data_IF_232535334224
#
_entry.id   IF_232535334224
#
_cell.length_a   1.000
_cell.length_b   1.000
_cell.length_c   1.000
_cell.angle_alpha   90.00
_cell.angle_beta   90.00
_cell.angle_gamma   90.00
#
_symmetry.space_group_name_H-M   'P 1'
#
loop_
_entity.id
_entity.type
_entity.pdbx_description
1 polymer ?
#
# COMPACT_ATOMS: atom_id res chain seq x y z
N UNK A 1 0.05 8.00 17.85
CA UNK A 1 0.41 9.32 17.61
C UNK A 1 0.25 10.66 17.47
N UNK A 2 -0.50 11.87 18.42
CA UNK A 2 -1.18 12.61 17.81
C UNK A 2 -0.24 13.57 17.79
N UNK A 3 -0.74 14.77 17.53
CA UNK A 3 0.12 16.11 17.50
C UNK A 3 1.44 16.31 18.70
N UNK A 4 -0.07 16.19 19.48
CA UNK A 4 0.89 16.67 21.03
C UNK A 4 1.80 15.89 21.26
N UNK A 5 1.42 14.46 20.89
CA UNK A 5 2.41 13.24 21.58
C UNK A 5 4.18 13.34 20.67
N UNK A 6 3.95 13.89 19.49
CA UNK A 6 5.42 14.58 18.75
C UNK A 6 5.75 15.43 19.42
N UNK A 7 5.42 16.36 19.90
CA UNK A 7 5.63 17.50 20.37
C UNK A 7 6.45 17.51 22.12
N UNK A 8 5.77 16.49 22.81
CA UNK A 8 5.82 15.69 23.84
C UNK A 8 7.82 15.57 24.05
N UNK A 9 8.54 16.55 25.26
CA UNK A 9 10.17 16.10 24.80
C UNK A 9 10.72 14.98 25.31
N UNK A 10 10.40 13.76 25.55
CA UNK A 10 11.01 12.69 25.75
C UNK A 10 10.59 11.75 24.79
N UNK A 11 9.53 12.09 23.63
CA UNK A 11 9.23 11.79 22.08
C UNK A 11 10.13 11.97 21.93
N UNK A 12 10.18 13.42 21.31
CA UNK A 12 11.54 13.84 20.76
C UNK A 12 12.98 13.68 20.81
N UNK A 13 13.24 13.32 22.28
CA UNK A 13 14.69 12.80 22.93
C UNK A 13 15.28 11.73 21.68
N UNK A 14 14.04 10.70 22.03
CA UNK A 14 13.77 9.46 21.21
C UNK A 14 14.12 9.84 19.64
N UNK A 15 13.76 10.55 18.97
CA UNK A 15 13.66 10.30 17.12
C UNK A 15 15.75 10.46 16.96
N UNK A 16 16.38 10.63 17.15
CA UNK A 16 17.35 10.03 17.20
C UNK A 16 17.62 8.42 16.21
N UNK A 17 17.29 8.18 17.59
CA UNK A 17 17.86 6.66 17.74
C UNK A 17 16.18 5.43 16.59
N UNK A 18 15.20 6.32 16.60
CA UNK A 18 14.23 5.86 15.87
C UNK A 18 14.69 6.37 14.11
N UNK A 19 15.45 7.37 13.95
CA UNK A 19 16.22 7.20 12.62
C UNK A 19 17.04 6.40 12.08
N UNK A 20 18.06 6.14 13.12
CA UNK A 20 18.53 4.81 13.42
C UNK A 20 17.97 3.16 12.80
N UNK A 21 17.16 3.27 13.36
CA UNK A 21 16.00 1.93 13.95
C UNK A 21 15.92 1.90 12.27
N UNK A 22 15.01 2.75 12.10
CA UNK A 22 14.66 3.50 10.49
C UNK A 22 15.76 2.74 9.18
N UNK A 23 16.63 3.11 9.44
CA UNK A 23 18.16 2.90 8.40
C UNK A 23 18.13 1.57 8.47
N UNK A 24 18.49 0.89 9.81
CA UNK A 24 19.03 -0.39 9.66
C UNK A 24 18.18 -1.21 9.16
N UNK A 25 16.76 -1.13 9.58
CA UNK A 25 15.49 -1.69 8.68
C UNK A 25 15.66 -1.88 6.83
N UNK A 26 15.71 0.15 6.85
CA UNK A 26 15.87 0.07 5.26
C UNK A 26 17.08 -0.49 4.27
N UNK A 27 18.10 -0.73 5.18
CA UNK A 27 19.62 -1.17 4.99
C UNK A 27 19.61 -2.81 4.62
N UNK A 28 18.72 -3.22 5.29
CA UNK A 28 18.33 -4.93 5.34
C UNK A 28 17.45 -5.12 4.35
N UNK A 29 16.27 -4.39 4.43
CA UNK A 29 15.06 -4.68 3.35
C UNK A 29 15.97 -4.30 1.86
N UNK A 30 16.47 -3.36 1.40
CA UNK A 30 16.98 -2.69 0.35
C UNK A 30 18.45 -4.12 -0.20
N UNK A 31 18.82 -4.26 0.69
CA UNK A 31 20.16 -5.73 0.51
C UNK A 31 19.01 -7.34 0.57
N UNK A 32 18.57 -7.60 1.40
CA UNK A 32 18.00 -8.53 1.22
C UNK A 32 16.65 -9.24 0.94
N UNK A 33 16.04 -8.00 1.27
CA UNK A 33 14.23 -8.63 0.12
C UNK A 33 13.90 -8.17 -1.03
N UNK A 34 14.22 -6.62 -1.06
CA UNK A 34 14.27 -5.83 -2.57
C UNK A 34 15.60 -5.45 -2.95
N UNK A 35 16.20 -6.16 -3.08
CA UNK A 35 17.96 -5.70 -4.03
C UNK A 35 17.35 -4.92 -5.06
N UNK A 36 18.41 -3.70 -5.32
CA UNK A 36 18.00 -3.25 -7.41
C UNK A 36 19.40 -4.31 -7.71
N UNK A 37 19.19 -4.51 -9.48
CA UNK A 37 19.96 -5.12 -10.23
C UNK A 37 20.36 -3.98 -11.43
N UNK A 38 21.47 -4.40 -11.99
CA UNK A 38 22.11 -2.85 -13.04
C UNK A 38 20.90 -3.79 -14.27
N UNK A 39 20.47 -4.87 -14.69
CA UNK A 39 19.70 -5.05 -16.10
C UNK A 39 18.31 -4.02 -16.01
N UNK A 40 17.63 -4.90 -15.07
CA UNK A 40 16.08 -4.79 -14.63
C UNK A 40 15.19 -3.53 -13.44
N UNK A 41 16.67 -3.07 -13.13
CA UNK A 41 16.87 -1.93 -12.14
C UNK A 41 16.12 -2.35 -11.07
N UNK A 42 14.90 -3.54 -10.88
CA UNK A 42 14.96 -4.33 -9.41
C UNK A 42 15.16 -6.23 -9.66
N UNK A 43 15.67 -6.46 -8.96
CA UNK A 43 15.70 -7.94 -9.09
C UNK A 43 14.41 -8.45 -8.80
N UNK A 44 13.37 -8.11 -8.01
CA UNK A 44 12.09 -9.19 -7.65
C UNK A 44 11.15 -7.57 -7.89
N UNK A 45 9.79 -7.78 -8.07
CA UNK A 45 8.53 -7.24 -7.66
C UNK A 45 7.85 -7.47 -6.50
N UNK A 46 8.19 -7.02 -5.82
CA UNK A 46 7.28 -7.00 -4.23
C UNK A 46 5.38 -7.10 -4.61
N UNK A 47 4.57 -8.02 -4.51
CA UNK A 47 3.47 -7.86 -4.30
C UNK A 47 2.44 -8.34 -3.37
N UNK A 48 1.72 -7.47 -2.81
CA UNK A 48 0.74 -7.94 -1.64
C UNK A 48 -0.68 -7.05 -1.58
N UNK A 49 -1.52 -7.61 -0.80
CA UNK A 49 -2.67 -6.39 -0.61
C UNK A 49 -2.55 -5.54 0.13
N UNK A 50 -3.10 -4.57 -0.07
CA UNK A 50 -3.44 -3.36 1.27
C UNK A 50 -5.02 -3.43 1.79
N UNK A 51 -5.79 -3.84 0.98
CA UNK A 51 -7.28 -4.05 2.12
C UNK A 51 -7.61 -5.56 0.95
N UNK A 52 -7.91 -6.42 2.52
CA UNK A 52 -8.88 -7.12 2.28
C UNK A 52 -10.29 -7.03 1.96
N UNK A 53 -11.02 -6.89 0.91
CA UNK A 53 -12.51 -6.66 1.13
C UNK A 53 -13.26 -8.37 1.14
N UNK A 54 -14.40 -8.38 1.96
CA UNK A 54 -15.19 -7.10 2.20
C UNK A 54 -14.81 -6.46 3.55
N UNK A 55 -14.35 -5.28 3.76
CA UNK A 55 -14.13 -4.84 5.17
C UNK A 55 -15.98 -3.93 5.51
N UNK A 56 -16.58 -4.71 6.07
CA UNK A 56 -17.83 -4.09 6.22
C UNK A 56 -18.22 -2.73 7.53
N UNK A 57 -16.87 -2.63 8.12
CA UNK A 57 -16.82 -1.63 8.92
C UNK A 57 -16.74 0.16 8.16
N UNK A 58 -17.56 0.96 8.06
CA UNK A 58 -17.82 2.36 8.00
C UNK A 58 -16.71 2.67 8.79
N UNK A 59 -15.48 3.23 8.60
CA UNK A 59 -14.66 4.38 9.29
C UNK A 59 -15.21 5.85 9.61
N UNK A 60 -15.22 5.19 11.04
CA UNK A 60 -15.39 6.50 12.44
C UNK A 60 -14.43 7.97 12.06
N UNK A 61 -14.93 8.77 11.25
CA UNK A 61 -14.46 10.13 11.22
C UNK A 61 -14.12 10.84 12.59
N UNK A 62 -14.98 10.60 13.55
CA UNK A 62 -14.42 10.90 14.62
C UNK A 62 -13.96 10.16 15.65
N UNK A 63 -13.30 8.63 15.14
CA UNK A 63 -12.31 7.87 15.70
C UNK A 63 -11.16 7.64 15.30
N UNK A 64 -10.53 8.73 15.89
CA UNK A 64 -8.77 8.56 15.60
C UNK A 64 -8.20 7.07 16.18
N UNK A 65 -8.31 6.37 15.01
CA UNK A 65 -7.22 5.24 14.86
C UNK A 65 -6.30 5.47 15.29
N UNK A 66 -5.51 5.54 16.26
CA UNK A 66 -4.04 4.98 16.24
C UNK A 66 -3.59 3.60 15.71
N UNK A 67 -2.58 4.14 14.93
CA UNK A 67 -2.10 2.48 14.15
C UNK A 67 -1.38 2.03 15.17
N UNK A 68 -1.40 0.84 15.61
CA UNK A 68 -1.49 -0.27 16.74
C UNK A 68 -0.39 -1.43 16.37
N UNK A 69 0.35 -0.90 15.44
CA UNK A 69 1.47 -2.71 15.35
C UNK A 69 1.46 -2.21 13.91
N UNK A 70 2.35 -3.01 13.18
CA UNK A 70 2.90 -3.35 11.83
C UNK A 70 1.77 -3.38 10.72
N UNK A 71 1.66 -3.25 9.92
CA UNK A 71 0.85 -3.81 8.74
C UNK A 71 1.51 -2.97 7.07
N UNK A 72 0.82 -4.22 6.62
CA UNK A 72 1.44 -4.03 4.87
C UNK A 72 1.02 -2.81 4.34
N UNK A 73 2.34 -2.12 3.53
CA UNK A 73 2.68 -1.21 2.98
C UNK A 73 3.35 -0.11 4.26
N UNK A 74 3.78 -0.72 5.48
CA UNK A 74 4.68 0.02 6.05
C UNK A 74 5.98 0.30 6.07
N UNK A 75 6.45 -1.12 5.14
CA UNK A 75 7.88 -1.43 5.13
C UNK A 75 8.37 -0.28 3.41
N UNK A 76 7.62 0.11 3.34
CA UNK A 76 8.14 1.27 1.74
C UNK A 76 8.27 2.34 2.85
N UNK A 77 7.65 2.88 3.24
CA UNK A 77 8.33 4.03 4.18
C UNK A 77 9.30 4.24 4.57
N UNK A 78 9.69 3.25 5.58
CA UNK A 78 11.57 2.77 6.32
C UNK A 78 11.49 2.19 5.13
N UNK A 79 11.71 1.68 4.31
CA UNK A 79 12.78 1.08 3.02
C UNK A 79 12.83 1.82 2.22
N UNK A 80 12.14 3.18 1.52
CA UNK A 80 12.20 4.27 0.87
C UNK A 80 11.99 3.61 -0.19
N UNK A 81 11.09 2.39 -0.53
CA UNK A 81 10.96 1.70 -1.78
C UNK A 81 9.81 2.54 -2.22
N UNK A 82 9.65 2.49 -4.05
CA UNK A 82 8.47 3.10 -4.81
C UNK A 82 7.48 1.96 -4.62
N UNK A 83 6.03 1.73 -4.63
CA UNK A 83 5.25 1.28 -4.74
C UNK A 83 4.13 1.89 -5.90
N UNK A 84 3.13 0.78 -6.40
CA UNK A 84 2.32 1.25 -7.31
C UNK A 84 0.71 0.16 -6.36
N UNK A 85 -0.91 1.28 -6.43
CA UNK A 85 -1.73 0.08 -5.90
C UNK A 85 -2.23 0.36 -7.03
N UNK A 86 -2.78 -0.83 -7.70
CA UNK A 86 -3.50 -0.95 -8.94
C UNK A 86 -4.92 -1.83 -8.54
N UNK A 87 -6.24 -1.73 -9.11
CA UNK A 87 -7.24 -2.29 -9.25
C UNK A 87 -7.17 -3.49 -9.72
N UNK A 88 -7.22 -4.94 -9.75
CA UNK A 88 -7.31 -6.21 -10.30
C UNK A 88 -8.82 -6.59 -10.35
N UNK A 89 -9.79 -6.32 -9.93
CA UNK A 89 -11.43 -6.43 -9.46
C UNK A 89 -12.45 -5.96 -9.10
N UNK A 90 -13.34 -6.05 -8.84
CA UNK A 90 -14.00 -5.67 -7.30
C UNK A 90 -15.11 -6.99 -6.75
N UNK A 91 -15.59 -6.98 -5.52
CA UNK A 91 -16.39 -7.97 -5.10
C UNK A 91 -17.78 -7.32 -4.94
N UNK A 92 -18.75 -8.13 -4.80
CA UNK A 92 -20.40 -7.78 -4.31
C UNK A 92 -20.23 -8.36 -2.68
N UNK A 93 -20.58 -7.21 -1.94
CA UNK A 93 -20.95 -7.72 -0.66
C UNK A 93 -22.31 -6.54 -0.20
N UNK A 94 -23.05 -7.75 1.03
CA UNK A 94 -24.34 -6.91 1.68
C UNK A 94 -24.01 -6.40 2.53
N UNK A 95 -24.00 -4.68 2.03
CA UNK A 95 -24.09 -3.58 3.08
C UNK A 95 -24.91 -3.66 4.40
N UNK A 96 -24.17 -3.39 5.76
CA UNK A 96 -25.54 -3.48 6.76
C UNK A 96 -26.19 -2.48 7.08
N UNK A 97 -25.41 -1.30 6.46
CA UNK A 97 -25.80 0.31 6.48
C UNK A 97 -26.36 0.66 5.48
N UNK A 98 -26.49 0.56 4.34
CA UNK A 98 -27.54 0.53 3.18
C UNK A 98 -28.72 -0.50 3.32
N UNK A 99 -28.51 -1.55 3.70
CA UNK A 99 -29.46 -2.82 3.43
C UNK A 99 -29.24 -3.48 1.94
N UNK A 100 -28.57 -3.01 1.45
CA UNK A 100 -28.73 -3.21 -0.40
C UNK A 100 -27.26 -3.96 -0.63
N UNK A 101 -26.85 -4.56 -1.88
CA UNK A 101 -25.73 -4.64 -2.71
C UNK A 101 -24.76 -3.44 -3.01
N UNK A 102 -23.64 -3.66 -2.49
CA UNK A 102 -22.54 -2.78 -2.54
C UNK A 102 -21.31 -3.53 -3.01
N UNK A 103 -20.38 -2.86 -3.64
CA UNK A 103 -19.28 -3.32 -4.42
C UNK A 103 -17.97 -2.49 -3.65
N UNK A 104 -16.86 -3.73 -3.73
CA UNK A 104 -15.47 -2.84 -3.24
C UNK A 104 -14.70 -3.40 -4.38
N UNK A 105 -13.61 -2.36 -5.03
CA UNK A 105 -12.56 -2.43 -5.49
C UNK A 105 -11.59 -3.81 -4.76
N UNK A 106 -10.99 -4.92 -5.32
CA UNK A 106 -10.00 -5.32 -5.38
C UNK A 106 -8.82 -4.96 -5.74
N UNK A 107 -7.57 -4.84 -4.87
CA UNK A 107 -6.35 -3.92 -5.36
C UNK A 107 -5.27 -4.86 -5.18
N UNK A 108 -3.91 -4.54 -5.90
CA UNK A 108 -3.00 -5.58 -5.41
C UNK A 108 -1.80 -4.05 -5.72
N UNK A 109 -0.95 -4.20 -4.41
CA UNK A 109 0.09 -3.06 -4.27
C UNK A 109 1.16 -4.10 -4.65
N UNK A 110 2.27 -3.05 -5.67
CA UNK A 110 3.42 -3.41 -6.34
C UNK A 110 4.69 -2.91 -5.65
N UNK A 111 5.12 -2.96 -5.58
CA UNK A 111 6.54 -2.48 -4.84
C UNK A 111 7.96 -3.00 -5.75
N UNK A 112 9.24 -2.13 -5.82
CA UNK A 112 10.11 -2.50 -6.55
C UNK A 112 11.09 -1.82 -5.59
N UNK A 113 12.39 -2.04 -6.00
CA UNK A 113 14.02 -1.82 -5.35
C UNK A 113 13.67 0.00 -5.63
N UNK A 114 14.30 0.31 -4.25
CA UNK A 114 14.74 1.89 -4.34
C UNK A 114 15.31 2.39 -5.48
N UNK A 115 14.60 3.55 -5.19
CA UNK A 115 15.17 4.16 -7.04
C UNK A 115 14.63 3.62 -8.43
N UNK A 116 13.73 2.90 -8.79
CA UNK A 116 13.10 1.91 -9.53
C UNK A 116 11.98 2.03 -10.00
N UNK A 117 11.21 3.73 -9.93
CA UNK A 117 10.13 4.28 -10.17
C UNK A 117 9.49 3.88 -11.53
N UNK A 118 10.15 4.17 -12.07
CA UNK A 118 9.46 3.92 -13.44
C UNK A 118 9.36 2.62 -13.81
N UNK A 119 10.17 1.74 -13.58
CA UNK A 119 10.02 0.06 -13.75
C UNK A 119 8.54 0.18 -12.75
N UNK A 120 7.85 0.74 -12.18
CA UNK A 120 6.03 0.30 -11.74
C UNK A 120 4.94 0.93 -13.35
N UNK A 121 5.47 1.81 -13.71
CA UNK A 121 4.80 2.15 -14.68
C UNK A 121 4.88 1.44 -15.97
N UNK A 122 6.23 0.67 -16.05
CA UNK A 122 6.27 -0.67 -17.37
C UNK A 122 5.80 -1.75 -17.09
N UNK A 123 5.35 -2.24 -15.92
CA UNK A 123 4.47 -3.57 -15.14
C UNK A 123 3.31 -2.62 -15.27
N UNK A 124 2.29 -1.67 -15.09
CA UNK A 124 0.95 -1.51 -15.04
C UNK A 124 0.83 -1.44 -16.42
N UNK A 125 1.49 -1.11 -17.52
CA UNK A 125 1.63 -0.72 -18.98
C UNK A 125 1.35 -2.46 -19.12
N UNK A 126 2.59 -3.40 -19.16
CA UNK A 126 2.06 -4.91 -19.46
C UNK A 126 0.83 -5.36 -19.17
N UNK A 127 0.37 -5.34 -17.54
CA UNK A 127 -0.45 -5.80 -17.23
C UNK A 127 -1.70 -5.00 -17.67
N UNK A 128 -1.65 -4.29 -18.58
CA UNK A 128 -3.06 -3.71 -18.97
C UNK A 128 -3.24 -4.28 -20.95
N UNK A 129 -1.63 -4.65 -21.38
CA UNK A 129 -1.84 -4.62 -22.07
C UNK A 129 -2.41 -6.71 -22.58
N UNK A 130 -1.63 -7.26 -21.07
CA UNK A 130 -2.21 -8.40 -21.29
C UNK A 130 -3.47 -8.58 -20.85
N UNK A 131 -4.02 -7.85 -20.79
CA UNK A 131 -5.46 -7.76 -20.56
C UNK A 131 -6.34 -7.45 -18.93
N UNK A 132 -5.15 -7.69 -18.18
CA UNK A 132 -5.15 -7.85 -16.12
C UNK A 132 -6.03 -6.70 -15.88
N UNK A 133 -5.46 -5.50 -16.19
CA UNK A 133 -6.10 -4.28 -15.90
C UNK A 133 -6.92 -3.79 -16.93
N UNK A 134 -7.92 -3.08 -16.45
CA UNK A 134 -8.83 -2.25 -16.86
C UNK A 134 -9.00 -0.90 -16.73
N UNK A 135 -9.54 -0.47 -17.31
CA UNK A 135 -9.93 1.69 -17.29
C UNK A 135 -11.29 0.96 -15.97
N UNK A 136 -10.89 1.99 -14.77
CA UNK A 136 -11.59 1.72 -13.42
C UNK A 136 -12.99 3.00 -14.10
N UNK A 137 -14.15 2.41 -13.39
CA UNK A 137 -14.98 3.73 -13.62
C UNK A 137 -14.93 4.50 -12.53
N UNK A 138 -16.03 5.55 -12.55
CA UNK A 138 -16.26 6.80 -11.08
C UNK A 138 -17.77 6.07 -10.68
N UNK A 139 -17.40 6.55 -9.25
CA UNK A 139 -18.80 5.62 -8.35
C UNK A 139 -18.71 4.56 -7.94
N UNK A 140 -19.38 3.95 -7.47
CA UNK A 140 -20.22 2.66 -6.93
C UNK A 140 -19.37 1.43 -6.60
N UNK A 141 -19.21 1.41 -8.29
CA UNK A 141 -18.24 -0.28 -9.35
C UNK A 141 -17.37 0.82 -9.82
N UNK A 142 -15.86 -0.12 -9.35
CA UNK A 142 -14.85 -0.03 -10.54
C UNK A 142 -14.93 -0.65 -11.76
N UNK A 143 -15.67 -1.59 -12.27
CA UNK A 143 -15.67 -2.26 -13.35
C UNK A 143 -17.64 -2.38 -13.86
N UNK A 144 -17.95 -2.37 -14.60
CA UNK A 144 -19.32 -2.68 -15.46
C UNK A 144 -19.50 -4.04 -14.83
N UNK A 145 -20.88 -4.29 -14.41
CA UNK A 145 -21.41 -5.72 -14.47
C UNK A 145 -21.64 -6.15 -15.52
N UNK A 146 -21.35 -7.28 -15.92
CA UNK A 146 -21.31 -7.78 -16.89
C UNK A 146 -22.90 -8.49 -16.78
#
# INVERSE_FOLDING_TARGET
>A
MSWTDGRDPATRARYPESQRRRQVFGDWFNKDILPGNNETCSEYLFAHSYHIPPNTVKTDPAEARHVKGWYDGLYVNYAKTPEIVVPIGQIEYRSKYTNGTEWQPVTVALGVAKGCDLVLFDVVDKLTEAGLLKEVMAGVLAYPLT
#
